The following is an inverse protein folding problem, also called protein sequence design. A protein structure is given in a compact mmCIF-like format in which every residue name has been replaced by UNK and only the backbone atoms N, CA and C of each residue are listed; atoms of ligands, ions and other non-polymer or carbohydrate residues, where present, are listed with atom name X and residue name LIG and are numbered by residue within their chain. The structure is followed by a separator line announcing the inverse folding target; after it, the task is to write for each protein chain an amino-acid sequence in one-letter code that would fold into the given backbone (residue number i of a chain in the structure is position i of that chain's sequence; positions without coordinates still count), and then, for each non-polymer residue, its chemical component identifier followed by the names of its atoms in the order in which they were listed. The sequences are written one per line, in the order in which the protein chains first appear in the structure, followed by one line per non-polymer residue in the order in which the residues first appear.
data_IF_402197263760
#
_entry.id   IF_402197263760
#
_cell.length_a   1.000
_cell.length_b   1.000
_cell.length_c   1.000
_cell.angle_alpha   90.00
_cell.angle_beta   90.00
_cell.angle_gamma   90.00
#
_symmetry.space_group_name_H-M   'P 1'
#
loop_
_entity.id
_entity.type
_entity.pdbx_description
1 polymer ?
#
# COMPACT_ATOMS: atom_id res chain seq x y z
N UNK A 1 -4.94 7.54 -6.75
CA UNK A 1 -5.20 8.12 -8.35
C UNK A 1 -5.07 7.48 -9.16
N UNK A 2 -5.25 6.46 -10.01
CA UNK A 2 -4.65 5.81 -11.19
C UNK A 2 -3.43 6.33 -11.26
N UNK A 3 -2.22 5.62 -12.05
CA UNK A 3 -1.30 6.25 -12.85
C UNK A 3 -0.05 6.63 -11.63
N UNK A 4 -0.02 6.31 -10.51
CA UNK A 4 1.62 6.47 -9.75
C UNK A 4 2.43 5.16 -9.66
N UNK A 5 3.52 5.34 -9.60
CA UNK A 5 4.08 4.10 -9.07
C UNK A 5 4.06 3.96 -7.52
N UNK A 6 4.69 2.67 -6.97
CA UNK A 6 4.71 2.38 -5.50
C UNK A 6 6.36 1.48 -5.64
N UNK A 7 7.56 2.06 -4.79
CA UNK A 7 8.60 1.03 -4.84
C UNK A 7 8.25 0.82 -3.48
N UNK A 8 8.61 -0.69 -3.60
CA UNK A 8 8.63 -1.94 -2.56
C UNK A 8 10.10 -2.93 -2.54
N UNK A 9 10.80 -2.45 -1.02
CA UNK A 9 12.06 -2.71 -0.84
C UNK A 9 11.62 -4.10 0.17
N UNK A 10 11.50 -5.60 -0.61
CA UNK A 10 11.13 -6.63 0.40
C UNK A 10 11.98 -7.24 0.59
N UNK A 11 12.63 -7.29 2.34
CA UNK A 11 14.06 -8.34 2.48
C UNK A 11 12.84 -10.03 3.20
N UNK A 12 11.76 -9.64 3.25
CA UNK A 12 11.28 -10.73 4.25
C UNK A 12 10.57 -11.75 2.71
N UNK A 13 10.34 -11.71 1.97
CA UNK A 13 9.72 -12.53 1.07
C UNK A 13 8.33 -11.81 0.60
N UNK A 14 7.74 -11.29 -0.82
CA UNK A 14 7.29 -10.87 -1.39
C UNK A 14 6.47 -11.90 -2.08
N UNK A 15 4.94 -11.41 -1.72
CA UNK A 15 3.90 -12.64 -2.06
C UNK A 15 3.24 -12.01 -3.51
N UNK A 16 3.35 -12.56 -4.76
CA UNK A 16 2.59 -12.51 -6.06
C UNK A 16 1.08 -12.62 -5.85
N UNK A 17 1.03 -14.10 -5.34
CA UNK A 17 -0.56 -14.83 -4.85
C UNK A 17 -1.14 -13.84 -4.24
N UNK A 18 -0.56 -13.12 -2.70
CA UNK A 18 -1.42 -12.26 -2.17
C UNK A 18 -1.94 -10.88 -3.20
N UNK A 19 -0.43 -10.26 -3.96
CA UNK A 19 -0.96 -9.54 -4.68
C UNK A 19 -2.02 -9.99 -5.55
N UNK A 20 -2.03 -10.70 -6.19
CA UNK A 20 -2.94 -11.23 -7.26
C UNK A 20 -4.67 -11.12 -6.37
N UNK A 21 -4.75 -12.25 -5.31
CA UNK A 21 -5.85 -12.18 -4.77
C UNK A 21 -6.59 -10.96 -4.29
N UNK A 22 -5.58 -9.73 -3.67
CA UNK A 22 -6.26 -8.28 -3.45
C UNK A 22 -6.77 -7.75 -4.43
N UNK A 23 -5.67 -7.84 -5.84
CA UNK A 23 -5.96 -6.31 -6.98
C UNK A 23 -7.34 -7.60 -7.56
N UNK A 24 -7.22 -9.07 -7.88
CA UNK A 24 -8.60 -9.48 -8.35
C UNK A 24 -9.77 -9.14 -7.70
N UNK A 25 -9.53 -9.12 -6.67
CA UNK A 25 -10.85 -8.52 -5.33
C UNK A 25 -11.38 -7.49 -5.74
N UNK A 26 -10.44 -6.36 -5.93
CA UNK A 26 -10.59 -4.82 -6.29
C UNK A 26 -11.10 -4.71 -7.65
N UNK A 27 -11.08 -5.68 -8.26
CA UNK A 27 -11.49 -5.10 -9.85
C UNK A 27 -12.53 -5.95 -10.19
N UNK A 28 -13.09 -7.07 -9.46
CA UNK A 28 -14.58 -7.93 -9.48
C UNK A 28 -15.27 -6.73 -9.07
N UNK A 29 -15.11 -6.18 -7.68
CA UNK A 29 -15.98 -5.00 -7.23
C UNK A 29 -16.69 -4.39 -8.28
N UNK A 30 -15.38 -3.59 -8.41
CA UNK A 30 -15.79 -2.19 -9.77
C UNK A 30 -16.57 -2.82 -11.04
N UNK A 31 -16.59 -4.16 -11.10
CA UNK A 31 -17.14 -4.57 -12.62
C UNK A 31 -18.98 -4.85 -12.20
N UNK A 32 -19.05 -5.15 -10.81
CA UNK A 32 -20.58 -5.05 -10.37
C UNK A 32 -21.10 -3.80 -9.96
N UNK A 33 -20.44 -2.87 -9.26
CA UNK A 33 -20.94 -1.52 -9.05
C UNK A 33 -21.14 -1.13 -10.40
N UNK A 34 -20.50 -0.99 -11.65
CA UNK A 34 -20.45 -0.82 -13.32
C UNK A 34 -21.54 -0.59 -13.28
N UNK A 35 -21.89 -2.42 -13.45
CA UNK A 35 -23.40 -2.88 -14.48
C UNK A 35 -24.42 -2.86 -13.29
N UNK A 36 -24.28 -2.27 -12.23
CA UNK A 36 -25.29 -2.08 -11.72
C UNK A 36 -26.36 -1.11 -11.60
N UNK A 37 -25.20 -0.06 -11.97
CA UNK A 37 -25.32 1.97 -12.58
C UNK A 37 -25.43 1.87 -14.02
N UNK A 38 -25.31 1.12 -15.29
CA UNK A 38 -25.76 0.91 -16.14
C UNK A 38 -26.84 0.29 -16.22
N UNK A 39 -27.36 -0.47 -15.56
CA UNK A 39 -28.82 -0.91 -15.94
C UNK A 39 -29.81 -0.48 -15.14
N UNK A 40 -29.36 0.34 -13.96
CA UNK A 40 -30.52 1.75 -13.69
C UNK A 40 -30.21 2.81 -14.43
N UNK A 41 -29.51 2.71 -15.53
CA UNK A 41 -29.75 4.28 -16.45
C UNK A 41 -30.37 3.94 -17.24
N UNK A 42 -30.00 2.84 -17.82
CA UNK A 42 -30.79 1.66 -19.19
C UNK A 42 -32.46 1.38 -18.73
N UNK A 43 -32.37 0.96 -17.28
CA UNK A 43 -33.59 0.85 -16.64
C UNK A 43 -34.99 2.09 -16.81
N UNK A 44 -34.11 3.20 -16.64
CA UNK A 44 -34.56 4.71 -16.96
C UNK A 44 -34.82 5.65 -18.18
N UNK A 45 -34.19 4.99 -19.00
CA UNK A 45 -34.13 5.03 -20.31
C UNK A 45 -35.03 4.23 -21.53
N UNK A 46 -35.21 3.15 -21.32
CA UNK A 46 -36.44 1.97 -21.41
C UNK A 46 -37.80 2.46 -20.97
N UNK A 47 -37.49 2.91 -19.88
CA UNK A 47 -39.17 3.66 -19.09
C UNK A 47 -40.01 4.50 -19.75
N UNK A 48 -39.25 5.15 -20.64
CA UNK A 48 -39.27 6.22 -21.54
C UNK A 48 -39.64 6.60 -22.97
N UNK A 49 -39.05 5.25 -23.74
CA UNK A 49 -38.62 5.41 -24.69
C UNK A 49 -39.95 4.04 -25.63
N UNK A 50 -40.82 3.54 -24.93
CA UNK A 50 -42.26 3.03 -25.36
C UNK A 50 -43.17 4.30 -26.42
N UNK A 51 -41.82 5.10 -26.42
CA UNK A 51 -42.62 6.47 -27.22
C UNK A 51 -41.65 6.56 -28.19
N UNK A 52 -42.85 5.75 -29.55
CA UNK A 52 -41.71 5.53 -31.16
C UNK A 52 -40.56 5.12 -31.35
N UNK A 53 -41.15 4.22 -32.07
CA UNK A 53 -40.59 2.97 -33.29
C UNK A 53 -39.64 4.23 -34.39
N UNK A 54 -38.65 4.64 -34.15
CA UNK A 54 -38.10 5.67 -35.52
C UNK A 54 -36.30 5.33 -35.45
N UNK A 55 -35.97 5.02 -34.57
CA UNK A 55 -34.04 4.69 -34.34
C UNK A 55 -33.67 3.91 -34.80
N UNK A 56 -34.46 3.23 -35.79
CA UNK A 56 -33.85 1.30 -35.64
C UNK A 56 -32.36 0.93 -35.95
N UNK A 57 -32.17 1.76 -36.61
CA UNK A 57 -30.75 1.16 -37.24
C UNK A 57 -29.15 2.30 -36.87
N UNK A 58 -29.33 3.77 -36.58
CA UNK A 58 -28.33 4.47 -36.53
C UNK A 58 -27.64 4.30 -34.88
N UNK A 59 -28.27 3.97 -34.07
CA UNK A 59 -28.17 4.45 -32.73
C UNK A 59 -26.85 3.16 -32.46
N UNK A 60 -26.90 1.61 -33.09
CA UNK A 60 -26.05 0.69 -32.45
C UNK A 60 -24.77 0.76 -32.99
N UNK A 61 -23.91 1.53 -33.68
CA UNK A 61 -22.85 2.00 -34.24
C UNK A 61 -22.02 2.68 -33.04
N UNK A 62 -23.05 4.35 -32.86
CA UNK A 62 -22.38 5.20 -32.47
C UNK A 62 -22.60 5.13 -30.99
N UNK A 63 -23.15 4.00 -29.90
CA UNK A 63 -22.91 3.71 -28.86
C UNK A 63 -22.22 2.56 -28.46
N UNK A 64 -21.67 2.20 -29.52
CA UNK A 64 -20.42 0.45 -29.33
C UNK A 64 -19.23 1.42 -29.18
N UNK A 65 -18.64 2.38 -29.88
CA UNK A 65 -17.53 3.51 -29.85
C UNK A 65 -17.86 4.35 -28.50
N UNK A 66 -18.77 4.87 -28.38
CA UNK A 66 -18.73 6.09 -27.06
C UNK A 66 -18.68 5.22 -25.56
N UNK A 67 -19.23 3.90 -25.39
CA UNK A 67 -18.85 3.17 -24.39
C UNK A 67 -18.02 2.92 -24.03
N UNK A 68 -16.97 2.60 -25.10
CA UNK A 68 -15.09 2.17 -25.19
C UNK A 68 -14.62 3.94 -24.46
N UNK A 69 -14.98 4.82 -24.63
CA UNK A 69 -13.88 6.23 -24.52
C UNK A 69 -14.55 6.46 -23.21
N UNK A 70 -15.69 6.27 -22.54
CA UNK A 70 -16.43 6.92 -21.41
C UNK A 70 -16.58 6.12 -20.02
N UNK A 71 -16.05 4.79 -20.13
CA UNK A 71 -15.19 3.50 -18.95
C UNK A 71 -14.42 4.58 -18.18
N UNK A 72 -14.56 4.73 -17.19
CA UNK A 72 -13.48 5.05 -15.91
C UNK A 72 -12.76 3.88 -15.88
N UNK A 73 -12.13 3.86 -16.32
CA UNK A 73 -11.06 2.62 -16.89
C UNK A 73 -11.28 1.57 -15.28
N UNK A 74 -11.46 0.44 -15.70
CA UNK A 74 -11.41 -0.74 -15.19
C UNK A 74 -10.24 -0.91 -15.08
N UNK A 75 -8.81 -0.75 -13.74
CA UNK A 75 -7.28 -1.08 -13.83
C UNK A 75 -7.36 -2.17 -13.22
N UNK A 76 -7.12 -3.15 -14.72
CA UNK A 76 -6.60 -4.63 -14.68
C UNK A 76 -5.40 -4.87 -13.57
N UNK A 77 -5.39 -6.32 -13.42
CA UNK A 77 -4.27 -6.81 -12.70
C UNK A 77 -2.94 -6.40 -13.08
N UNK A 78 -3.29 -6.20 -13.92
CA UNK A 78 -1.30 -6.56 -15.11
C UNK A 78 -0.90 -4.64 -14.67
N UNK A 79 -1.96 -3.76 -15.21
CA UNK A 79 -2.07 -2.49 -14.93
C UNK A 79 -0.83 -2.17 -13.62
N UNK A 80 -1.46 -2.45 -12.70
CA UNK A 80 -1.39 -2.32 -11.38
C UNK A 80 -0.12 -2.88 -10.86
N UNK A 81 0.58 -4.20 -11.47
CA UNK A 81 1.37 -4.97 -11.28
C UNK A 81 2.42 -3.91 -11.81
N UNK A 82 2.36 -3.55 -12.99
CA UNK A 82 3.34 -2.47 -14.30
C UNK A 82 3.82 -1.57 -13.02
N UNK A 83 3.01 -1.01 -12.30
CA UNK A 83 3.48 0.04 -11.38
C UNK A 83 4.20 0.03 -10.05
N UNK A 84 4.33 -1.53 -9.96
CA UNK A 84 5.24 -1.45 -8.90
C UNK A 84 6.49 -2.32 -9.13
N UNK A 85 7.42 -1.31 -8.26
CA UNK A 85 8.71 -1.63 -8.52
C UNK A 85 9.09 -2.74 -6.92
N UNK A 86 10.10 -3.79 -7.23
CA UNK A 86 10.22 -4.68 -6.54
C UNK A 86 11.84 -4.45 -6.25
N UNK A 87 12.58 -4.20 -4.83
CA UNK A 87 13.56 -4.73 -4.52
C UNK A 87 13.94 -5.81 -3.38
N UNK A 88 14.65 -6.82 -3.60
CA UNK A 88 14.27 -7.68 -2.56
C UNK A 88 15.91 -7.71 -2.41
N UNK A 89 16.39 -7.44 -1.44
CA UNK A 89 17.77 -7.41 -0.99
C UNK A 89 18.11 -8.85 0.27
N UNK A 90 19.13 -9.43 -0.41
CA UNK A 90 19.71 -10.33 0.46
C UNK A 90 20.65 -10.26 1.55
N UNK A 91 21.28 -8.71 1.28
CA UNK A 91 21.68 -8.81 3.06
C UNK A 91 21.90 -6.92 3.28
N UNK A 92 22.29 -6.75 4.24
CA UNK A 92 22.28 -5.31 5.03
C UNK A 92 23.03 -4.16 3.59
N UNK A 93 23.68 -4.32 3.43
CA UNK A 93 24.59 -3.66 2.11
C UNK A 93 23.79 -3.52 0.82
N UNK A 94 23.09 -4.75 0.55
CA UNK A 94 21.84 -4.40 -0.53
C UNK A 94 20.70 -3.82 -0.13
N UNK A 95 20.21 -3.89 0.70
CA UNK A 95 19.66 -2.71 1.38
C UNK A 95 19.64 -1.09 1.09
N UNK A 96 21.02 -1.22 1.48
CA UNK A 96 21.63 0.13 1.33
C UNK A 96 21.95 0.42 0.19
N UNK A 97 22.41 -0.10 -0.84
CA UNK A 97 22.52 -0.11 -2.23
C UNK A 97 20.87 0.36 -2.66
N UNK A 98 20.39 -0.89 -2.75
CA UNK A 98 18.93 -0.30 -3.26
C UNK A 98 18.12 0.98 -2.89
N UNK A 99 17.97 1.76 -1.38
CA UNK A 99 17.85 2.61 -1.45
C UNK A 99 18.37 3.75 -1.65
N UNK A 100 19.62 3.90 -2.02
CA UNK A 100 20.32 4.69 -2.51
C UNK A 100 20.00 4.74 -3.99
N UNK A 101 19.32 3.81 -4.76
CA UNK A 101 18.97 3.96 -6.11
C UNK A 101 17.64 4.29 -6.47
N UNK A 102 16.79 4.55 -5.36
CA UNK A 102 15.90 4.99 -4.86
C UNK A 102 15.61 6.42 -5.46
N UNK A 103 16.27 7.62 -5.42
CA UNK A 103 16.15 8.80 -5.50
C UNK A 103 16.44 9.11 -6.91
N UNK A 104 17.53 7.68 -7.80
CA UNK A 104 17.90 7.54 -8.94
C UNK A 104 16.50 7.44 -9.94
N UNK A 105 15.53 6.57 -9.30
CA UNK A 105 14.51 5.87 -10.07
C UNK A 105 13.11 7.07 -9.64
N UNK A 106 13.29 7.84 -8.53
CA UNK A 106 12.38 8.97 -8.13
C UNK A 106 12.29 9.94 -9.25
N UNK A 107 13.67 10.49 -9.84
CA UNK A 107 14.14 11.13 -10.90
C UNK A 107 13.73 10.84 -12.13
N UNK A 108 13.55 10.11 -12.60
CA UNK A 108 13.86 9.17 -14.13
C UNK A 108 11.96 9.18 -14.19
N UNK A 109 11.09 9.04 -12.89
CA UNK A 109 9.44 8.79 -12.97
C UNK A 109 9.16 9.76 -12.53
N UNK A 110 9.27 11.14 -13.48
CA UNK A 110 9.05 12.25 -13.57
C UNK A 110 7.74 12.85 -13.94
N UNK A 111 7.00 11.61 -14.91
CA UNK A 111 6.04 11.87 -15.46
C UNK A 111 4.63 12.12 -14.53
N UNK A 112 3.26 12.31 -15.02
CA UNK A 112 2.02 12.92 -14.26
C UNK A 112 1.67 11.39 -13.69
N UNK A 113 1.96 10.48 -14.55
CA UNK A 113 1.62 8.96 -14.71
C UNK A 113 2.05 7.78 -14.82
N UNK A 114 3.18 8.65 -14.01
CA UNK A 114 4.62 7.78 -13.68
C UNK A 114 5.56 7.81 -12.34
N UNK A 115 4.75 8.99 -11.18
CA UNK A 115 5.75 9.68 -10.50
C UNK A 115 5.45 8.44 -9.39
N UNK A 116 6.39 8.37 -8.88
CA UNK A 116 6.64 7.46 -7.24
C UNK A 116 5.61 7.99 -6.28
N UNK A 117 4.39 7.95 -6.01
CA UNK A 117 3.87 7.79 -4.83
C UNK A 117 4.45 7.66 -3.60
N UNK A 118 4.89 5.97 -3.51
CA UNK A 118 5.10 5.64 -1.70
C UNK A 118 6.16 4.69 -2.52
N UNK A 119 7.14 4.58 -1.10
CA UNK A 119 8.27 3.69 -0.62
C UNK A 119 7.73 3.07 0.18
N UNK A 120 8.12 1.52 0.52
CA UNK A 120 7.34 0.43 1.31
C UNK A 120 9.12 -0.26 1.39
N UNK A 121 9.15 -0.30 2.70
CA UNK A 121 10.47 -1.14 3.27
C UNK A 121 9.62 -1.47 4.22
N UNK A 122 10.20 -2.96 4.15
CA UNK A 122 9.19 -4.19 4.35
C UNK A 122 10.30 -5.48 4.62
N UNK A 123 10.98 -6.00 5.61
CA UNK A 123 11.13 -4.66 6.84
C UNK A 123 12.43 -4.16 7.14
N UNK A 124 12.70 -2.98 7.90
CA UNK A 124 14.06 -2.03 7.59
C UNK A 124 14.78 -2.92 8.37
N UNK A 125 14.29 -4.40 9.45
CA UNK A 125 15.11 -4.71 10.63
C UNK A 125 15.39 -5.96 10.39
N UNK A 126 15.36 -6.75 9.19
CA UNK A 126 15.33 -7.99 9.73
C UNK A 126 17.12 -8.19 9.49
N UNK A 127 17.57 -8.33 8.39
CA UNK A 127 19.31 -7.86 8.85
C UNK A 127 20.01 -7.17 9.80
N UNK A 128 19.51 -6.26 10.49
CA UNK A 128 19.88 -6.19 11.64
C UNK A 128 19.45 -6.92 12.56
N UNK A 129 18.94 -7.94 12.88
CA UNK A 129 18.48 -8.36 14.27
C UNK A 129 19.55 -10.01 14.09
N UNK A 130 19.59 -10.23 12.75
CA UNK A 130 21.09 -11.66 12.69
C UNK A 130 22.10 -11.38 13.23
N UNK A 131 22.53 -10.63 13.43
CA UNK A 131 23.96 -10.20 13.99
C UNK A 131 24.08 -9.20 15.69
N UNK A 132 24.22 -9.89 16.03
CA UNK A 132 23.81 -9.35 18.18
C UNK A 132 25.34 -10.06 18.56
N UNK A 133 26.59 -9.15 18.21
CA UNK A 133 27.75 -8.76 18.78
C UNK A 133 27.76 -7.03 19.01
N UNK A 134 27.88 -7.19 20.45
CA UNK A 134 27.37 -5.67 21.27
C UNK A 134 28.07 -4.54 20.12
N UNK A 135 29.71 -4.68 19.51
CA UNK A 135 30.12 -3.51 19.00
C UNK A 135 29.56 -3.25 17.43
N UNK A 136 29.21 -4.54 16.55
CA UNK A 136 28.98 -4.38 15.47
C UNK A 136 27.22 -3.85 15.69
N UNK A 137 26.89 -4.42 16.76
CA UNK A 137 25.68 -3.60 17.31
C UNK A 137 25.26 -2.10 17.25
N UNK A 138 26.17 -1.63 16.85
CA UNK A 138 26.06 0.33 17.29
C UNK A 138 26.00 0.66 15.52
N UNK A 139 27.39 -0.24 15.25
CA UNK A 139 27.48 0.48 13.69
C UNK A 139 26.33 -0.03 12.94
N UNK A 140 25.70 -0.80 12.65
CA UNK A 140 24.61 -1.56 11.98
C UNK A 140 22.93 -0.35 12.51
N UNK A 141 23.17 -0.07 13.69
CA UNK A 141 22.07 0.85 14.11
C UNK A 141 22.16 2.02 13.10
N UNK A 142 23.50 2.53 13.67
CA UNK A 142 23.91 3.96 13.03
C UNK A 142 23.54 4.19 11.31
N UNK A 143 23.72 2.91 10.45
CA UNK A 143 23.47 2.70 9.28
C UNK A 143 22.03 2.67 8.76
N UNK A 144 21.47 1.71 9.82
CA UNK A 144 20.27 1.69 9.39
C UNK A 144 19.51 3.14 10.18
N UNK A 145 20.00 3.63 10.74
CA UNK A 145 19.87 5.55 10.78
C UNK A 145 19.46 6.29 9.58
N UNK A 146 21.38 6.16 9.10
CA UNK A 146 20.78 6.94 8.24
C UNK A 146 20.03 6.42 6.50
N UNK A 147 19.79 5.15 6.41
CA UNK A 147 19.54 4.80 5.94
C UNK A 147 17.53 5.32 5.78
N UNK A 148 16.89 5.49 7.15
CA UNK A 148 15.93 6.21 7.87
C UNK A 148 15.97 7.80 7.28
N UNK A 149 17.15 8.21 7.46
CA UNK A 149 17.27 9.47 7.50
C UNK A 149 17.17 9.80 5.86
N UNK A 150 17.93 8.88 5.09
CA UNK A 150 17.63 8.92 3.76
C UNK A 150 16.26 9.07 3.15
N UNK A 151 15.42 8.15 3.25
CA UNK A 151 14.29 7.68 2.99
C UNK A 151 13.44 8.85 3.20
N UNK A 152 13.66 10.07 4.35
CA UNK A 152 12.73 11.02 5.24
C UNK A 152 13.20 12.36 3.72
N UNK A 153 14.95 11.82 3.58
CA UNK A 153 15.09 13.55 2.84
C UNK A 153 14.13 13.31 1.67
N UNK A 154 14.03 11.87 0.76
CA UNK A 154 13.60 11.28 -0.13
C UNK A 154 12.21 12.19 -0.21
N UNK A 155 11.43 11.62 0.96
CA UNK A 155 9.67 11.42 1.12
C UNK A 155 9.82 13.19 1.36
N UNK A 156 10.53 14.33 1.98
CA UNK A 156 10.31 15.49 1.88
C UNK A 156 11.01 16.28 0.32
N UNK A 157 11.55 15.54 -0.28
CA UNK A 157 12.42 16.47 -1.66
C UNK A 157 11.43 16.34 -2.71
N UNK A 158 10.80 14.85 -2.52
CA UNK A 158 9.72 14.83 -3.77
C UNK A 158 8.50 14.49 -3.68
N UNK A 159 8.07 14.78 -2.43
CA UNK A 159 6.73 14.85 -1.84
C UNK A 159 5.40 13.51 -2.05
N UNK A 160 6.66 12.50 -1.56
CA UNK A 160 6.39 11.24 -1.28
C UNK A 160 6.04 10.25 -0.49
N UNK A 161 5.44 9.38 0.11
CA UNK A 161 5.02 8.71 1.51
C UNK A 161 6.33 7.33 1.34
N UNK A 162 6.83 7.23 2.54
CA UNK A 162 7.07 6.60 3.26
C UNK A 162 6.57 5.98 4.00
N UNK A 163 6.51 4.28 3.91
CA UNK A 163 6.33 3.16 4.73
C UNK A 163 7.17 2.49 5.16
N UNK A 164 7.10 2.21 6.24
CA UNK A 164 8.28 1.15 6.93
C UNK A 164 7.62 0.06 8.12
N UNK A 165 7.69 -1.34 7.47
CA UNK A 165 7.55 -2.22 8.64
C UNK A 165 8.66 -2.49 9.16
N UNK A 166 8.31 -2.40 10.63
CA UNK A 166 8.95 -3.17 11.82
C UNK A 166 8.82 -4.17 12.91
N UNK A 167 9.35 -5.27 12.29
CA UNK A 167 8.79 -6.27 13.64
C UNK A 167 9.14 -5.85 15.91
N UNK A 168 8.46 -5.88 16.12
CA UNK A 168 8.24 -5.50 17.49
C UNK A 168 8.77 -7.71 18.50
N UNK A 169 9.74 -7.07 19.65
CA UNK A 169 9.81 -8.26 20.04
C UNK A 169 9.15 -7.37 21.60
N UNK A 170 8.62 -8.47 22.38
CA UNK A 170 8.43 -8.37 23.46
C UNK A 170 9.14 -8.85 24.78
N UNK A 171 9.76 -7.64 25.57
CA UNK A 171 10.98 -7.99 26.72
C UNK A 171 9.93 -8.27 28.03
N UNK A 172 10.43 -9.75 27.96
CA UNK A 172 9.86 -10.26 29.25
C UNK A 172 10.19 -9.70 30.80
N UNK A 173 11.38 -9.07 30.53
CA UNK A 173 12.27 -8.41 32.11
C UNK A 173 11.08 -7.37 31.83
N UNK A 174 10.83 -6.63 31.36
CA UNK A 174 9.91 -4.80 31.55
C UNK A 174 8.71 -5.31 31.25
N UNK A 175 7.97 -6.09 30.90
CA UNK A 175 6.94 -6.03 30.38
C UNK A 175 6.37 -5.33 29.16
N UNK A 176 7.19 -4.81 28.43
CA UNK A 176 6.92 -3.68 27.02
C UNK A 176 7.56 -4.17 26.12
N UNK A 177 6.25 -3.69 24.81
CA UNK A 177 6.95 -4.18 23.69
C UNK A 177 8.15 -3.59 23.40
N UNK A 178 8.72 -4.09 22.79
CA UNK A 178 10.21 -3.28 21.76
C UNK A 178 10.41 -3.05 20.31
N UNK A 179 10.49 -1.92 19.85
CA UNK A 179 10.70 -2.02 18.61
C UNK A 179 12.31 -2.90 18.00
N UNK A 180 11.99 -3.44 16.65
CA UNK A 180 13.55 -3.92 16.93
C UNK A 180 13.88 -2.67 16.26
N UNK A 181 15.73 -1.78 15.99
CA UNK A 181 16.16 -1.07 15.56
C UNK A 181 16.27 0.11 16.52
N UNK A 182 15.65 -0.16 18.06
CA UNK A 182 16.38 0.56 19.16
C UNK A 182 15.66 2.39 18.62
N UNK A 183 15.81 3.26 19.55
CA UNK A 183 15.22 4.44 19.89
C UNK A 183 15.49 5.71 18.59
N UNK A 184 16.67 5.53 18.12
CA UNK A 184 16.65 6.09 16.22
C UNK A 184 15.40 5.86 15.53
N UNK A 185 14.76 4.55 15.44
CA UNK A 185 13.77 4.36 13.96
C UNK A 185 12.42 5.07 14.92
N UNK A 186 12.58 4.93 16.34
CA UNK A 186 11.13 6.00 16.59
C UNK A 186 11.68 7.41 16.65
N UNK A 187 12.27 7.85 16.88
CA UNK A 187 12.64 9.07 16.72
C UNK A 187 12.88 9.99 15.23
N UNK A 188 13.40 9.25 14.48
CA UNK A 188 13.13 9.46 12.96
C UNK A 188 12.00 9.50 12.47
N UNK A 189 11.11 8.20 13.13
CA UNK A 189 9.64 8.23 12.51
C UNK A 189 8.78 9.76 12.72
N UNK A 190 7.89 9.62 12.05
CA UNK A 190 6.93 11.15 12.27
C UNK A 190 5.56 10.44 12.42
N UNK A 191 5.28 9.26 12.21
CA UNK A 191 4.06 8.04 12.37
C UNK A 191 4.60 6.94 13.17
N UNK A 192 4.02 6.84 13.96
CA UNK A 192 3.85 5.02 14.44
C UNK A 192 2.43 4.47 14.34
N UNK A 193 2.33 3.60 13.96
CA UNK A 193 0.81 2.80 14.06
C UNK A 193 1.27 1.42 14.81
N UNK A 194 1.03 0.95 16.01
CA UNK A 194 1.16 -0.49 16.33
C UNK A 194 -0.41 -1.01 15.79
N UNK A 195 0.19 -2.75 15.55
CA UNK A 195 -0.51 -3.47 14.90
C UNK A 195 -0.11 -4.50 15.75
N UNK A 196 -1.79 -5.28 16.06
CA UNK A 196 -1.80 -5.99 17.33
C UNK A 196 -3.29 -7.11 16.81
N UNK A 197 -2.85 -8.17 16.60
CA UNK A 197 -3.70 -9.17 16.58
C UNK A 197 -4.99 -9.62 17.61
N UNK A 198 -6.41 -8.99 17.55
CA UNK A 198 -7.34 -9.02 18.69
C UNK A 198 -7.60 -10.40 18.83
N UNK A 199 -7.97 -10.61 19.98
CA UNK A 199 -7.71 -11.60 20.91
C UNK A 199 -9.13 -12.70 20.21
N UNK A 200 -10.05 -11.88 20.19
CA UNK A 200 -10.97 -12.48 19.27
C UNK A 200 -11.40 -12.59 17.61
N UNK A 201 -12.20 -13.25 16.76
CA UNK A 201 -12.52 -12.99 15.69
C UNK A 201 -11.09 -13.26 14.68
N UNK A 202 -11.21 -14.14 14.07
CA UNK A 202 -10.57 -14.95 12.55
C UNK A 202 -10.07 -13.31 11.81
N UNK A 203 -8.77 -13.54 11.86
CA UNK A 203 -8.49 -11.96 10.51
C UNK A 203 -8.56 -10.76 11.19
N UNK A 204 -9.27 -10.71 12.95
CA UNK A 204 -9.34 -9.45 13.69
C UNK A 204 -7.87 -8.61 13.69
N UNK A 205 -8.10 -7.27 13.54
CA UNK A 205 -6.47 -6.69 13.73
C UNK A 205 -7.37 -5.49 14.45
N UNK A 206 -6.01 -4.89 15.40
CA UNK A 206 -6.39 -3.37 16.01
C UNK A 206 -4.74 -2.75 15.55
N UNK A 207 -5.40 -1.00 14.71
CA UNK A 207 -4.27 -0.47 15.27
C UNK A 207 -4.41 0.61 16.29
N UNK A 208 -3.50 0.92 16.51
CA UNK A 208 -2.91 2.12 17.60
C UNK A 208 -2.22 2.79 17.02
N UNK A 209 -2.71 4.56 17.47
CA UNK A 209 -1.75 5.16 16.92
C UNK A 209 -0.90 5.78 18.14
N UNK A 210 0.77 5.49 18.44
CA UNK A 210 1.44 5.62 19.20
C UNK A 210 2.22 6.71 19.14
N UNK A 211 2.24 7.36 17.67
CA UNK A 211 2.87 8.52 17.90
C UNK A 211 2.57 9.03 16.36
N UNK A 212 2.00 11.05 16.72
CA UNK A 212 1.42 11.82 15.34
C UNK A 212 1.55 13.33 15.97
N UNK A 213 2.21 13.42 14.48
CA UNK A 213 2.08 15.32 15.10
C UNK A 213 1.13 16.12 15.25
N UNK A 214 0.03 15.55 15.34
CA UNK A 214 -1.41 16.62 15.19
C UNK A 214 -2.64 15.40 15.26
N UNK A 215 -2.53 14.14 15.70
CA UNK A 215 -3.26 13.49 16.16
C UNK A 215 -3.41 12.79 17.68
N UNK A 216 -4.59 12.84 18.77
CA UNK A 216 -4.24 12.26 19.90
C UNK A 216 -3.62 10.62 20.07
N UNK A 217 -2.29 10.69 20.83
CA UNK A 217 -1.76 9.47 20.81
C UNK A 217 -3.09 8.27 21.75
N UNK A 218 -2.94 6.97 21.61
CA UNK A 218 -3.65 5.97 21.60
C UNK A 218 -5.26 5.90 20.75
N UNK A 219 -5.26 6.58 20.09
CA UNK A 219 -6.48 6.82 19.36
C UNK A 219 -6.55 5.21 18.44
N UNK A 220 -7.27 4.27 18.59
CA UNK A 220 -7.14 3.27 18.14
C UNK A 220 -8.33 3.05 16.71
N UNK A 221 -8.37 1.88 16.30
CA UNK A 221 -9.63 1.42 15.66
C UNK A 221 -9.18 -0.20 15.23
N UNK A 222 -9.95 -1.17 14.64
CA UNK A 222 -10.10 -2.30 14.46
C UNK A 222 -10.80 -2.50 12.79
N UNK A 223 -9.76 -3.32 12.45
CA UNK A 223 -10.30 -3.94 11.14
C UNK A 223 -9.58 -5.33 10.65
N UNK A 224 -9.86 -6.20 9.65
CA UNK A 224 -9.76 -7.29 9.28
C UNK A 224 -8.57 -7.31 7.87
N UNK A 225 -8.12 -7.98 7.99
CA UNK A 225 -7.39 -8.80 6.93
C UNK A 225 -8.44 -10.52 6.25
N UNK A 226 -8.43 -10.09 4.87
CA UNK A 226 -9.66 -10.76 4.63
C UNK A 226 -8.81 -11.10 2.93
N UNK A 227 -9.54 -12.03 2.30
CA UNK A 227 -9.23 -12.76 1.19
C UNK A 227 -8.95 -11.47 0.07
N UNK A 228 -10.09 -10.52 0.58
CA UNK A 228 -10.04 -9.14 -0.96
C UNK A 228 -8.97 -8.22 -0.22
N UNK A 229 -8.38 -8.45 0.92
CA UNK A 229 -7.32 -7.30 1.41
C UNK A 229 -7.97 -6.93 3.11
N UNK A 230 -7.43 -5.70 3.45
CA UNK A 230 -7.74 -4.78 4.56
C UNK A 230 -9.48 -4.32 4.48
N UNK A 231 -10.44 -4.27 5.22
CA UNK A 231 -11.47 -4.30 5.67
C UNK A 231 -11.83 -4.07 6.88
N UNK A 232 -12.90 -3.19 6.84
CA UNK A 232 -13.33 -2.17 7.61
C UNK A 232 -13.95 -3.10 8.40
N UNK A 233 -14.46 -3.21 10.19
CA UNK A 233 -15.52 -3.92 10.60
C UNK A 233 -16.70 -3.92 10.27
N UNK A 234 -17.69 -3.06 9.44
CA UNK A 234 -18.85 -2.63 9.21
C UNK A 234 -19.06 -3.44 7.88
N UNK A 235 -18.28 -3.66 7.23
CA UNK A 235 -17.93 -4.22 5.73
C UNK A 235 -18.31 -5.72 5.97
N UNK A 236 -18.06 -6.10 7.04
CA UNK A 236 -18.50 -8.28 6.90
C UNK A 236 -19.93 -8.39 7.14
N UNK A 237 -20.75 -7.95 7.26
CA UNK A 237 -21.95 -8.04 7.71
C UNK A 237 -22.84 -8.67 6.40
#
# INVERSE_FOLDING_TARGET
KAGRSVIFIDSEGFSPERFLQIASACCSSTNEDAGREEGREEGKEEGREEGREEGREEGKEEGREEGREKGGGVENVEEAARRIIIYEPHSFEQQTSCINEIETVVKEKRGEESRVALVVLDSATLFYRLELDDERSIYLRRVLANQIMQLLEIARKHDLAVLITNQVYFDVGNGNLRPAGGYSLEHLSKVIVQLEKAVEGRGKRRATLRKHRSMPEDTSCEFFITGSGVKDSQELK
#
